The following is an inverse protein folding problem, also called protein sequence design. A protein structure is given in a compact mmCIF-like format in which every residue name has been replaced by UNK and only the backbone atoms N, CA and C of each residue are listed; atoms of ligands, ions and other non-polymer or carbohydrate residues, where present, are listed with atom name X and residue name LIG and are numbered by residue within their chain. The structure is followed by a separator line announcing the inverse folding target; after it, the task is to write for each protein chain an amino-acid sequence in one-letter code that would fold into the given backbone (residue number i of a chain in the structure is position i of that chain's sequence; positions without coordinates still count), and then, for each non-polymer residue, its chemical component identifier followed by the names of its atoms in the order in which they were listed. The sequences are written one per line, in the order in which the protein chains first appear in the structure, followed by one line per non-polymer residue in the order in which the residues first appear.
data_IF_502601236114
#
_entry.id   IF_502601236114
#
_cell.length_a   1.000
_cell.length_b   1.000
_cell.length_c   1.000
_cell.angle_alpha   90.00
_cell.angle_beta   90.00
_cell.angle_gamma   90.00
#
_symmetry.space_group_name_H-M   'P 1'
#
loop_
_entity.id
_entity.type
_entity.pdbx_description
1 polymer ?
#
# COMPACT_ATOMS: atom_id res chain seq x y z
N UNK A 1 -2.75 -3.76 -26.25
CA UNK A 1 -2.71 -3.40 -24.83
C UNK A 1 -2.22 -2.02 -25.17
N UNK A 2 -2.79 -0.89 -24.54
CA UNK A 2 -2.12 0.13 -24.49
C UNK A 2 -1.18 0.46 -23.38
N UNK A 3 0.05 0.70 -23.34
CA UNK A 3 0.97 1.49 -22.72
C UNK A 3 1.26 2.93 -22.44
N UNK A 4 0.99 3.28 -21.01
CA UNK A 4 0.99 4.73 -20.61
C UNK A 4 2.26 4.71 -19.89
N UNK A 5 3.46 5.92 -19.60
CA UNK A 5 4.58 5.88 -18.68
C UNK A 5 3.98 7.26 -18.14
N UNK A 6 3.85 7.44 -17.22
CA UNK A 6 3.88 9.12 -16.19
C UNK A 6 5.58 8.81 -15.61
N UNK A 7 5.91 9.72 -15.99
CA UNK A 7 7.32 10.26 -15.74
C UNK A 7 7.50 11.26 -15.02
N UNK A 8 8.53 11.77 -14.16
CA UNK A 8 9.30 12.83 -13.67
C UNK A 8 10.31 13.41 -14.12
N UNK A 9 11.31 12.58 -15.45
CA UNK A 9 12.44 12.96 -15.71
C UNK A 9 12.24 12.72 -17.71
N UNK A 10 13.19 13.44 -18.49
CA UNK A 10 12.95 13.92 -19.68
C UNK A 10 13.21 12.51 -20.43
N UNK A 11 13.13 11.10 -20.23
CA UNK A 11 13.25 9.95 -20.95
C UNK A 11 11.98 9.77 -21.73
N UNK A 12 11.90 9.66 -23.00
CA UNK A 12 11.11 9.09 -23.64
C UNK A 12 11.13 8.08 -24.45
N UNK A 13 10.66 7.11 -24.21
CA UNK A 13 9.85 5.45 -24.23
C UNK A 13 9.35 5.69 -25.67
N UNK A 14 10.08 4.62 -26.39
CA UNK A 14 9.51 4.13 -27.81
C UNK A 14 8.24 3.25 -27.36
N UNK A 15 7.30 3.09 -28.62
CA UNK A 15 5.92 2.78 -28.68
C UNK A 15 4.99 2.73 -27.49
N UNK A 16 4.87 3.85 -26.54
CA UNK A 16 4.82 3.91 -25.61
C UNK A 16 3.90 5.74 -25.57
N UNK A 17 2.92 6.00 -24.90
CA UNK A 17 2.56 7.42 -24.33
C UNK A 17 3.02 7.45 -23.02
N UNK A 18 3.70 8.87 -23.04
CA UNK A 18 4.96 9.49 -22.10
C UNK A 18 3.84 10.65 -21.70
N UNK A 19 3.92 10.91 -20.43
CA UNK A 19 3.19 11.86 -19.75
C UNK A 19 4.60 12.52 -19.12
N UNK A 20 4.75 13.70 -18.50
CA UNK A 20 5.53 14.31 -17.70
C UNK A 20 4.52 14.65 -16.63
N UNK A 21 4.89 14.43 -15.76
CA UNK A 21 4.44 15.41 -14.17
C UNK A 21 5.19 14.91 -12.76
N UNK A 22 5.92 16.19 -11.98
CA UNK A 22 6.26 15.71 -10.99
C UNK A 22 5.32 15.21 -10.05
N UNK A 23 4.35 15.19 -10.15
CA UNK A 23 3.55 14.29 -8.74
C UNK A 23 4.08 12.92 -8.05
N UNK A 24 3.77 12.61 -6.92
CA UNK A 24 4.01 11.38 -6.15
C UNK A 24 3.64 10.33 -6.85
N UNK A 25 3.61 8.69 -6.45
CA UNK A 25 2.85 7.84 -7.54
C UNK A 25 1.77 7.85 -7.68
N UNK A 26 0.97 7.98 -6.21
CA UNK A 26 -0.82 7.83 -6.53
C UNK A 26 -1.59 9.16 -7.68
N UNK A 27 -0.49 10.28 -7.60
CA UNK A 27 -0.97 11.27 -8.38
C UNK A 27 -0.71 11.24 -10.31
N UNK A 28 0.52 10.46 -10.31
CA UNK A 28 0.57 9.85 -11.46
C UNK A 28 0.08 8.77 -11.97
N UNK A 29 0.26 7.74 -10.93
CA UNK A 29 -1.41 6.76 -11.33
C UNK A 29 -2.56 7.21 -11.95
N UNK A 30 -3.13 8.12 -10.81
CA UNK A 30 -4.12 8.63 -11.65
C UNK A 30 -4.08 9.45 -12.82
N UNK A 31 -3.55 10.54 -12.97
CA UNK A 31 -3.48 11.08 -13.87
C UNK A 31 -3.18 9.96 -15.52
N UNK A 32 -2.95 8.82 -15.40
CA UNK A 32 -2.67 7.91 -16.69
C UNK A 32 -4.17 7.67 -16.91
N UNK A 33 -5.10 6.82 -15.85
CA UNK A 33 -5.86 6.70 -15.89
C UNK A 33 -7.14 7.64 -16.60
N UNK A 34 -7.18 8.77 -16.26
CA UNK A 34 -7.76 9.82 -16.36
C UNK A 34 -7.42 10.11 -17.97
N UNK A 35 -6.59 9.94 -18.51
CA UNK A 35 -6.14 10.10 -20.09
C UNK A 35 -6.25 9.15 -20.97
N UNK A 36 -6.21 7.95 -20.87
CA UNK A 36 -6.15 6.77 -20.97
C UNK A 36 -6.96 5.86 -20.64
N UNK A 37 -7.37 5.63 -19.67
CA UNK A 37 -8.15 4.28 -18.58
C UNK A 37 -9.91 4.39 -19.81
N UNK A 38 -10.00 5.39 -20.06
CA UNK A 38 -11.55 5.59 -20.34
C UNK A 38 -12.15 4.34 -20.88
N UNK A 39 -11.40 3.52 -21.72
CA UNK A 39 -12.01 2.21 -22.23
C UNK A 39 -11.30 1.21 -21.96
N UNK A 40 -10.85 0.73 -21.16
CA UNK A 40 -10.36 -0.14 -20.56
C UNK A 40 -10.86 -1.08 -19.67
N UNK A 41 -11.14 -2.34 -19.72
CA UNK A 41 -11.28 -2.99 -18.85
C UNK A 41 -10.42 -3.66 -17.34
N UNK A 42 -9.21 -3.76 -17.36
CA UNK A 42 -8.72 -3.73 -16.79
C UNK A 42 -7.77 -2.12 -16.46
N UNK A 43 -6.70 -2.00 -15.72
CA UNK A 43 -6.03 -1.23 -15.44
C UNK A 43 -4.71 -1.82 -14.63
N UNK A 44 -2.92 -2.39 -15.21
CA UNK A 44 -2.28 -2.58 -14.91
C UNK A 44 -1.35 -1.78 -14.42
N UNK A 45 -1.09 -1.32 -13.47
CA UNK A 45 -0.22 -0.40 -12.63
C UNK A 45 1.41 -1.12 -12.35
N UNK A 46 2.54 -0.75 -12.87
CA UNK A 46 3.83 -1.26 -12.79
C UNK A 46 4.64 -0.24 -12.10
N UNK A 47 5.40 -0.27 -11.32
CA UNK A 47 7.06 0.85 -11.22
C UNK A 47 8.24 0.41 -11.88
N UNK A 48 8.41 1.37 -12.45
CA UNK A 48 9.71 1.54 -13.50
C UNK A 48 10.93 0.67 -13.01
N UNK A 49 10.95 0.12 -11.98
CA UNK A 49 12.16 -0.95 -11.28
C UNK A 49 11.61 -1.96 -11.13
N UNK A 50 10.45 -2.97 -11.83
CA UNK A 50 9.98 -4.43 -12.44
C UNK A 50 10.44 -5.09 -13.48
N UNK A 51 10.76 -6.07 -13.10
CA UNK A 51 10.68 -6.88 -14.49
C UNK A 51 9.85 -8.09 -14.08
N UNK A 52 8.68 -7.80 -15.37
CA UNK A 52 7.84 -9.39 -15.36
C UNK A 52 7.89 -10.63 -16.01
N UNK A 53 7.70 -11.56 -15.45
CA UNK A 53 7.67 -12.85 -16.33
C UNK A 53 6.88 -12.85 -17.27
N UNK A 54 7.29 -13.13 -18.15
CA UNK A 54 6.69 -13.93 -19.56
C UNK A 54 5.05 -13.80 -19.99
N UNK A 55 4.51 -14.54 -19.10
CA UNK A 55 3.27 -14.79 -18.50
C UNK A 55 2.55 -13.69 -17.38
N UNK A 56 2.98 -12.90 -16.85
CA UNK A 56 2.58 -12.52 -16.00
C UNK A 56 1.23 -11.73 -16.32
N UNK A 57 1.13 -10.44 -17.30
CA UNK A 57 0.20 -9.97 -17.79
C UNK A 57 -1.03 -10.75 -18.21
N UNK A 58 -0.78 -12.01 -18.45
CA UNK A 58 -1.87 -12.57 -19.51
C UNK A 58 -2.47 -13.29 -18.12
N UNK A 59 -1.52 -14.01 -16.85
CA UNK A 59 -2.09 -14.82 -15.86
C UNK A 59 -2.71 -13.34 -15.09
N UNK A 60 -2.55 -12.21 -14.97
CA UNK A 60 -3.11 -11.22 -14.17
C UNK A 60 -4.55 -10.94 -15.03
N UNK A 61 -4.61 -11.61 -16.32
CA UNK A 61 -5.45 -11.11 -16.66
C UNK A 61 -6.94 -11.90 -16.75
N UNK A 62 -6.44 -13.33 -16.93
CA UNK A 62 -6.81 -14.26 -16.30
C UNK A 62 -7.32 -14.29 -15.51
N UNK A 63 -6.77 -14.50 -14.12
CA UNK A 63 -7.35 -14.39 -12.54
C UNK A 63 -8.08 -13.43 -12.40
N UNK A 64 -8.20 -12.71 -13.22
CA UNK A 64 -9.24 -11.43 -12.94
C UNK A 64 -10.60 -11.95 -13.37
N UNK A 65 -10.41 -12.57 -14.89
CA UNK A 65 -11.81 -13.35 -15.74
C UNK A 65 -12.26 -14.30 -14.63
N UNK A 66 -11.23 -15.26 -14.07
CA UNK A 66 -12.14 -16.23 -13.51
C UNK A 66 -12.12 -15.40 -11.80
N UNK A 67 -12.65 -14.75 -11.45
CA UNK A 67 -12.77 -13.99 -10.44
C UNK A 67 -13.65 -13.08 -10.45
N UNK A 68 -14.92 -12.95 -10.95
CA UNK A 68 -15.59 -11.71 -11.27
C UNK A 68 -15.67 -10.65 -10.01
N UNK A 69 -15.82 -11.40 -8.65
CA UNK A 69 -15.78 -10.30 -7.62
C UNK A 69 -14.23 -10.11 -7.34
N UNK A 70 -13.22 -10.04 -7.70
CA UNK A 70 -11.84 -9.63 -7.78
C UNK A 70 -11.89 -8.03 -8.22
N UNK A 71 -12.02 -7.00 -7.19
CA UNK A 71 -11.65 -5.34 -7.68
C UNK A 71 -10.00 -5.60 -8.08
N UNK A 72 -9.19 -5.84 -7.17
CA UNK A 72 -7.78 -5.48 -7.00
C UNK A 72 -7.10 -7.16 -7.24
N UNK A 73 -6.23 -7.30 -8.02
CA UNK A 73 -4.57 -8.44 -7.88
C UNK A 73 -4.28 -8.13 -7.89
N UNK A 74 -3.22 -9.13 -7.23
CA UNK A 74 -1.39 -8.77 -6.56
C UNK A 74 -0.52 -9.66 -7.35
N UNK A 75 0.86 -9.65 -7.70
CA UNK A 75 1.81 -10.61 -7.75
C UNK A 75 2.20 -11.38 -6.38
N UNK A 76 2.82 -12.23 -7.07
CA UNK A 76 4.21 -12.89 -6.36
C UNK A 76 4.85 -11.41 -6.57
N UNK A 77 5.22 -10.87 -6.09
CA UNK A 77 7.00 -9.97 -6.04
C UNK A 77 7.82 -10.55 -5.27
N UNK A 78 9.21 -10.81 -6.04
CA UNK A 78 10.83 -10.97 -5.74
C UNK A 78 11.00 -10.14 -5.71
N UNK A 79 12.20 -10.21 -5.05
CA UNK A 79 13.31 -9.30 -4.97
C UNK A 79 14.42 -9.61 -6.66
N UNK A 80 15.05 -8.30 -6.97
CA UNK A 80 14.95 -8.43 -8.04
C UNK A 80 16.99 -9.18 -8.37
N UNK A 81 17.30 -9.26 -6.97
CA UNK A 81 18.96 -9.54 -7.07
C UNK A 81 18.74 -10.88 -6.49
N UNK A 82 17.82 -10.99 -5.46
CA UNK A 82 18.07 -12.30 -5.08
C UNK A 82 16.55 -13.18 -5.38
N UNK A 83 16.29 -13.52 -6.79
CA UNK A 83 15.45 -14.25 -7.34
C UNK A 83 14.16 -15.07 -6.66
N UNK A 84 14.78 -16.07 -5.53
CA UNK A 84 14.11 -16.47 -4.51
C UNK A 84 13.71 -15.87 -3.09
N UNK A 85 13.89 -14.53 -2.87
CA UNK A 85 13.15 -13.86 -1.51
C UNK A 85 12.15 -12.83 -2.22
N UNK A 86 11.04 -13.02 -1.37
CA UNK A 86 9.90 -12.05 -1.26
C UNK A 86 10.36 -11.06 -1.20
N UNK A 87 9.94 -9.82 -1.77
CA UNK A 87 9.48 -8.60 -1.63
C UNK A 87 7.86 -8.40 -1.10
N UNK A 88 7.28 -8.65 -1.86
CA UNK A 88 5.79 -8.93 -1.04
C UNK A 88 4.76 -10.27 -2.04
N UNK A 89 4.00 -10.56 -1.35
CA UNK A 89 3.21 -11.51 -1.34
C UNK A 89 1.80 -11.27 -0.68
N UNK A 90 1.33 -9.88 -0.02
CA UNK A 90 0.03 -9.81 0.63
C UNK A 90 0.48 -8.98 1.78
N UNK A 91 -0.51 -8.37 2.71
CA UNK A 91 -0.95 -7.99 3.82
C UNK A 91 -2.19 -7.68 4.42
N UNK A 92 -2.41 -7.77 6.16
CA UNK A 92 -3.48 -7.12 6.57
C UNK A 92 -3.18 -6.61 7.28
N UNK A 93 -4.29 -6.29 8.17
CA UNK A 93 -4.17 -4.43 9.05
C UNK A 93 -3.92 -6.00 10.81
N UNK A 94 -3.15 -5.46 11.35
CA UNK A 94 -3.35 -5.79 13.01
C UNK A 94 -4.17 -5.37 13.88
N UNK A 95 -5.14 -5.76 14.49
CA UNK A 95 -5.59 -5.37 15.61
C UNK A 95 -5.38 -4.27 16.09
N UNK A 96 -4.33 -3.71 16.09
CA UNK A 96 -3.82 -2.57 16.56
C UNK A 96 -3.21 -1.22 15.28
N UNK A 97 -3.94 -1.91 14.35
CA UNK A 97 -3.98 -0.73 12.90
C UNK A 97 -2.69 -1.03 12.49
N UNK A 98 -1.92 -1.40 12.59
CA UNK A 98 -0.53 -1.71 11.58
C UNK A 98 -0.63 -2.57 10.59
N UNK A 99 0.12 -2.24 9.54
CA UNK A 99 0.34 -3.19 8.20
C UNK A 99 1.17 -4.47 8.84
N UNK A 100 0.71 -5.63 8.76
CA UNK A 100 1.20 -6.97 8.46
C UNK A 100 1.63 -7.68 7.13
N UNK A 101 2.86 -7.94 6.92
CA UNK A 101 2.76 -7.73 5.33
C UNK A 101 3.16 -10.03 5.83
N UNK A 102 2.96 -10.43 4.87
CA UNK A 102 2.65 -12.19 4.60
C UNK A 102 3.86 -12.65 4.34
N UNK A 103 4.72 -12.22 3.97
CA UNK A 103 6.15 -12.36 3.92
C UNK A 103 7.17 -11.31 4.67
N UNK A 104 8.30 -11.80 5.44
CA UNK A 104 8.51 -10.57 6.36
C UNK A 104 10.34 -10.93 6.44
N UNK A 105 10.86 -10.73 6.84
CA UNK A 105 12.34 -10.30 7.17
C UNK A 105 13.16 -11.24 5.61
N UNK A 106 12.88 -10.95 4.56
CA UNK A 106 13.74 -10.96 3.28
C UNK A 106 13.47 -12.59 3.31
N UNK A 107 12.10 -13.13 3.74
CA UNK A 107 11.84 -14.46 3.70
C UNK A 107 11.94 -15.22 2.07
N UNK A 108 12.65 -16.47 2.03
CA UNK A 108 12.60 -17.24 0.86
C UNK A 108 12.01 -17.68 0.51
N UNK A 109 11.81 -18.02 -1.04
CA UNK A 109 10.21 -18.41 -1.48
C UNK A 109 10.69 -20.48 -1.87
N UNK A 110 10.19 -21.01 -0.82
CA UNK A 110 10.17 -22.33 -0.66
C UNK A 110 8.59 -23.27 -1.01
N UNK A 111 8.04 -22.12 -1.61
CA UNK A 111 6.75 -22.54 -2.15
C UNK A 111 5.65 -22.67 -1.14
N UNK A 112 5.97 -21.67 -0.10
CA UNK A 112 5.20 -21.67 0.85
C UNK A 112 3.91 -20.82 1.15
N UNK A 113 3.64 -20.02 -0.13
CA UNK A 113 2.75 -19.14 -0.50
C UNK A 113 2.70 -19.22 -2.02
N UNK A 114 1.96 -20.31 -2.54
CA UNK A 114 2.28 -20.77 -4.08
C UNK A 114 0.46 -21.01 -3.90
N UNK A 115 0.20 -20.47 -3.17
CA UNK A 115 -1.38 -20.61 -3.31
C UNK A 115 -2.14 -19.47 -3.17
N UNK A 116 -2.87 -18.82 -4.85
CA UNK A 116 -3.39 -17.45 -4.50
C UNK A 116 -4.90 -17.99 -3.13
N UNK A 117 -4.42 -16.22 -2.75
CA UNK A 117 -5.64 -15.82 -1.49
C UNK A 117 -6.22 -14.76 -1.29
N UNK A 118 -6.91 -14.38 -0.56
CA UNK A 118 -7.33 -13.10 -0.28
C UNK A 118 -6.59 -12.71 0.44
N UNK A 119 -6.39 -11.45 0.13
CA UNK A 119 -5.20 -10.63 0.67
C UNK A 119 -6.55 -8.79 0.84
N UNK A 120 -5.80 -8.18 2.06
CA UNK A 120 -6.05 -6.46 2.27
C UNK A 120 -5.68 -5.78 0.74
N UNK A 121 -4.63 -6.18 0.67
CA UNK A 121 -3.85 -5.45 -0.23
C UNK A 121 -2.45 -6.16 -0.35
N UNK A 122 -1.46 -5.32 -1.32
CA UNK A 122 -0.09 -5.49 -1.65
C UNK A 122 0.34 -4.62 -1.94
N UNK A 123 2.02 -4.42 -2.16
CA UNK A 123 2.69 -3.76 -3.21
C UNK A 123 2.32 -3.09 -4.53
N UNK A 124 2.03 -2.23 -4.63
CA UNK A 124 1.74 -1.67 -6.11
C UNK A 124 2.67 -1.67 -7.07
N UNK A 125 3.56 -2.30 -6.73
CA UNK A 125 4.53 -2.47 -7.56
C UNK A 125 4.45 -2.93 -9.03
N UNK A 126 3.52 -4.09 -8.72
CA UNK A 126 2.72 -4.87 -9.46
C UNK A 126 1.56 -5.47 -9.16
N UNK A 127 0.29 -4.53 -9.58
CA UNK A 127 -1.19 -4.90 -9.56
C UNK A 127 -2.17 -4.48 -10.67
N UNK A 128 -3.00 -5.22 -10.68
CA UNK A 128 -3.98 -4.94 -11.97
C UNK A 128 -5.73 -4.54 -11.12
N UNK A 129 -6.47 -3.85 -11.67
CA UNK A 129 -7.44 -3.49 -10.69
C UNK A 129 -8.82 -3.13 -11.99
N UNK A 130 -9.92 -3.68 -11.71
CA UNK A 130 -11.02 -3.60 -12.71
C UNK A 130 -11.13 -2.09 -12.87
N UNK A 131 -11.22 -1.23 -13.75
CA UNK A 131 -11.56 -0.15 -14.29
C UNK A 131 -12.23 0.68 -13.68
N UNK A 132 -13.99 -0.16 -13.25
CA UNK A 132 -14.95 0.43 -13.12
C UNK A 132 -14.69 0.28 -11.18
N UNK A 133 -14.12 -0.26 -11.07
CA UNK A 133 -13.61 -0.34 -9.64
C UNK A 133 -13.26 0.29 -8.98
N UNK A 134 -11.57 1.01 -9.61
CA UNK A 134 -10.91 1.64 -9.08
C UNK A 134 -11.69 2.84 -9.60
N UNK A 135 -12.62 3.32 -10.38
CA UNK A 135 -13.01 4.72 -10.39
C UNK A 135 -13.78 4.94 -9.66
N UNK A 136 -14.72 3.62 -9.39
CA UNK A 136 -15.64 3.67 -8.44
C UNK A 136 -15.59 3.73 -6.52
N UNK A 137 -14.54 3.24 -6.40
CA UNK A 137 -13.93 3.19 -5.54
C UNK A 137 -12.70 4.99 -4.63
N UNK A 138 -12.61 6.00 -6.11
CA UNK A 138 -11.98 6.99 -6.21
C UNK A 138 -10.85 7.16 -6.50
N UNK A 139 -9.96 5.83 -6.78
CA UNK A 139 -8.43 5.80 -7.31
C UNK A 139 -8.06 5.71 -6.26
N UNK A 140 -6.47 6.21 -6.40
CA UNK A 140 -5.44 6.70 -5.26
C UNK A 140 -5.72 8.07 -4.71
N UNK A 141 -5.61 8.16 -3.12
CA UNK A 141 -5.63 9.47 -2.47
C UNK A 141 -4.22 10.06 -2.73
N UNK A 142 -4.11 11.00 -3.47
CA UNK A 142 -2.70 11.60 -3.42
C UNK A 142 -2.19 12.13 -2.40
N UNK A 143 -2.87 12.28 -1.05
CA UNK A 143 -2.45 13.23 0.04
C UNK A 143 -1.55 11.69 0.58
N UNK A 144 -1.78 10.57 -0.21
CA UNK A 144 -0.63 9.69 0.95
C UNK A 144 1.00 9.99 0.54
N UNK A 145 0.88 9.74 -1.15
CA UNK A 145 2.60 10.41 -1.45
C UNK A 145 2.89 9.48 -1.98
N UNK A 146 3.69 8.97 -0.50
CA UNK A 146 4.46 7.08 -0.32
C UNK A 146 3.61 6.30 0.72
N UNK A 147 3.44 5.24 0.60
CA UNK A 147 3.11 4.45 1.62
C UNK A 147 1.43 4.55 2.32
N UNK A 148 1.41 3.45 1.95
CA UNK A 148 -0.22 2.67 2.43
C UNK A 148 -0.98 3.26 1.20
N UNK A 149 -0.75 3.95 -0.13
CA UNK A 149 -1.86 4.26 -0.93
C UNK A 149 -2.38 3.04 -1.95
N UNK A 150 -2.06 1.96 -1.79
CA UNK A 150 -1.97 0.74 -2.44
C UNK A 150 -3.51 0.13 -1.38
N UNK A 151 -3.09 0.10 0.03
CA UNK A 151 -3.44 -0.46 0.90
C UNK A 151 -4.87 0.35 1.33
N UNK A 152 -4.78 1.87 1.15
CA UNK A 152 -5.95 2.77 1.10
C UNK A 152 -6.71 1.98 -0.32
N UNK A 153 -6.68 1.66 -1.07
CA UNK A 153 -7.25 1.33 -2.36
C UNK A 153 -7.89 0.01 -2.47
N UNK A 154 -7.00 -0.81 -1.63
CA UNK A 154 -7.39 -2.37 -1.64
C UNK A 154 -8.26 -2.75 -0.37
N UNK A 155 -8.65 -1.54 0.52
CA UNK A 155 -9.58 -1.63 1.92
C UNK A 155 -10.75 -1.09 1.16
N UNK A 156 -10.46 -0.01 0.52
CA UNK A 156 -12.12 0.55 0.12
C UNK A 156 -12.51 -0.16 -1.26
N UNK A 157 -11.85 -1.15 -1.58
CA UNK A 157 -12.60 -2.08 -3.10
C UNK A 157 -12.83 -3.08 -1.98
N UNK A 158 -12.40 -3.43 -0.78
CA UNK A 158 -13.37 -4.03 -0.27
C UNK A 158 -14.46 -3.54 0.58
N UNK A 159 -14.88 -2.94 1.30
CA UNK A 159 -15.58 -2.03 1.98
C UNK A 159 -16.63 -1.26 0.88
N UNK A 160 -16.38 -1.97 -0.76
CA UNK A 160 -17.57 -1.61 -1.82
C UNK A 160 -18.12 -3.07 -2.22
N UNK A 161 -17.33 -4.05 -1.46
CA UNK A 161 -18.20 -5.44 -1.57
C UNK A 161 -17.19 -6.23 -2.71
N UNK A 162 -16.24 -5.90 -2.98
CA UNK A 162 -14.89 -6.27 -4.40
C UNK A 162 -13.80 -7.00 -3.21
N UNK A 163 -13.58 -8.26 -3.78
CA UNK A 163 -12.04 -8.47 -3.28
C UNK A 163 -10.76 -8.30 -3.90
N UNK A 164 -9.67 -8.21 -2.92
CA UNK A 164 -8.87 -8.08 -3.11
C UNK A 164 -7.71 -9.92 -3.16
N UNK A 165 -6.83 -10.39 -4.42
CA UNK A 165 -6.30 -11.29 -4.40
C UNK A 165 -5.12 -11.65 -4.70
N UNK A 166 -4.18 -11.63 -3.79
CA UNK A 166 -3.10 -12.58 -4.44
C UNK A 166 -2.83 -13.39 -5.43
N UNK A 167 -2.48 -13.38 -6.59
CA UNK A 167 -1.72 -14.53 -7.64
C UNK A 167 -0.42 -15.06 -7.12
N UNK A 168 -0.63 -16.35 -6.98
CA UNK A 168 0.86 -16.85 -7.27
C UNK A 168 1.26 -17.14 -8.45
N UNK A 169 0.83 -17.14 -9.34
CA UNK A 169 1.36 -17.68 -10.89
C UNK A 169 1.76 -16.09 -11.36
N UNK A 170 1.00 -15.35 -11.09
CA UNK A 170 1.65 -14.08 -11.44
C UNK A 170 3.08 -13.46 -10.91
N UNK A 171 3.90 -13.79 -11.41
CA UNK A 171 5.33 -13.57 -10.82
C UNK A 171 5.88 -12.15 -11.68
N UNK A 172 6.84 -10.98 -10.62
CA UNK A 172 7.88 -9.97 -10.60
C UNK A 172 8.58 -10.05 -9.84
N UNK A 173 9.85 -9.42 -10.50
CA UNK A 173 10.91 -8.98 -9.61
C UNK A 173 11.03 -7.13 -9.43
N UNK A 174 10.90 -6.95 -8.38
CA UNK A 174 11.39 -5.46 -7.87
C UNK A 174 12.43 -5.15 -7.62
N UNK A 175 12.90 -4.17 -7.99
CA UNK A 175 14.47 -3.60 -7.96
C UNK A 175 14.80 -3.12 -6.08
N UNK A 176 13.50 -2.73 -5.87
CA UNK A 176 13.39 -2.15 -4.54
C UNK A 176 14.31 -2.56 -3.05
N UNK A 177 15.17 -1.65 -3.05
CA UNK A 177 16.08 -1.70 -1.32
C UNK A 177 17.68 -2.90 -2.28
N UNK A 178 17.79 -3.00 -3.52
CA UNK A 178 18.78 -3.02 -3.87
C UNK A 178 19.79 -2.66 -3.98
N UNK A 179 20.98 -3.11 -4.94
CA UNK A 179 22.07 -2.26 -5.53
C UNK A 179 21.73 -1.79 -7.13
N UNK A 180 20.90 -2.46 -7.40
CA UNK A 180 20.73 -1.80 -9.15
C UNK A 180 20.07 -1.02 -9.15
N UNK A 181 19.13 0.32 -8.21
CA UNK A 181 18.34 1.16 -8.11
C UNK A 181 19.15 2.25 -6.99
N UNK A 182 19.58 3.55 -7.27
CA UNK A 182 20.03 4.62 -6.65
C UNK A 182 19.29 4.83 -5.20
N UNK A 183 19.96 5.37 -4.06
CA UNK A 183 18.87 5.48 -3.33
C UNK A 183 17.42 6.20 -3.90
N UNK A 184 16.38 6.13 -4.20
CA UNK A 184 15.04 6.49 -4.40
C UNK A 184 14.91 8.29 -3.53
N UNK A 185 15.09 9.18 -4.02
CA UNK A 185 14.47 10.22 -3.44
C UNK A 185 13.00 10.22 -3.01
N UNK A 186 12.24 9.43 -2.97
CA UNK A 186 11.27 9.10 -2.81
C UNK A 186 11.02 8.63 -1.18
N UNK A 187 12.17 7.56 -1.08
CA UNK A 187 12.38 7.01 0.38
C UNK A 187 13.45 7.01 0.89
N UNK A 188 13.11 8.39 1.66
CA UNK A 188 13.98 9.35 3.03
C UNK A 188 14.12 8.79 3.90
N UNK A 189 14.56 8.37 4.86
CA UNK A 189 14.17 8.18 6.35
C UNK A 189 13.11 9.26 6.66
N UNK A 190 13.63 10.40 6.83
CA UNK A 190 12.38 11.47 7.30
C UNK A 190 11.19 11.32 6.50
N UNK A 191 10.91 11.02 5.44
CA UNK A 191 9.34 10.70 4.35
C UNK A 191 8.75 9.09 5.20
N UNK A 192 9.67 8.80 5.34
CA UNK A 192 9.34 7.53 6.00
C UNK A 192 8.54 7.86 7.11
N UNK A 193 8.75 8.51 8.16
CA UNK A 193 8.92 8.64 9.44
C UNK A 193 7.49 9.10 9.95
N UNK A 194 7.25 10.21 8.55
CA UNK A 194 6.03 11.46 8.85
C UNK A 194 5.21 10.64 7.88
N UNK A 195 5.41 10.14 6.83
CA UNK A 195 3.98 9.63 5.86
C UNK A 195 3.70 8.14 6.69
N UNK A 196 4.36 7.59 7.02
CA UNK A 196 3.85 6.35 7.84
C UNK A 196 3.19 6.43 9.12
N UNK A 197 3.36 7.58 9.86
CA UNK A 197 2.72 8.08 10.87
C UNK A 197 1.34 8.90 10.84
N UNK A 198 1.47 9.65 9.58
CA UNK A 198 0.16 10.59 8.89
C UNK A 198 -0.63 9.43 7.93
N UNK A 199 -0.26 8.53 7.31
CA UNK A 199 -1.16 7.64 6.48
C UNK A 199 -2.17 6.14 7.04
N UNK A 200 -0.81 5.85 8.18
CA UNK A 200 -1.68 4.62 8.66
C UNK A 200 -2.77 4.78 9.96
N UNK A 201 -2.36 6.10 10.34
CA UNK A 201 -3.86 7.02 10.81
C UNK A 201 -4.75 7.65 10.23
N UNK A 202 -4.45 7.72 8.79
CA UNK A 202 -5.64 8.45 7.97
C UNK A 202 -6.42 7.09 7.24
N UNK A 203 -5.88 6.12 7.08
CA UNK A 203 -6.01 5.02 6.77
C UNK A 203 -7.36 4.38 7.84
N UNK A 204 -7.42 4.42 9.01
CA UNK A 204 -7.90 4.22 10.35
C UNK A 204 -8.89 5.18 10.02
N UNK A 205 -8.77 6.58 10.09
CA UNK A 205 -9.84 7.59 10.14
C UNK A 205 -10.58 7.24 8.86
N UNK A 206 -10.30 6.93 7.94
CA UNK A 206 -11.22 6.97 6.86
C UNK A 206 -12.03 5.26 6.32
N UNK A 207 -11.66 4.33 7.01
CA UNK A 207 -11.79 2.86 6.66
C UNK A 207 -12.47 2.45 7.18
N UNK A 208 -12.32 2.22 9.12
CA UNK A 208 -12.80 1.63 10.02
C UNK A 208 -14.20 2.20 10.37
N UNK A 209 -15.48 1.00 10.58
CA UNK A 209 -16.37 1.68 11.08
C UNK A 209 -16.10 2.11 12.92
N UNK A 210 -16.94 3.17 13.60
CA UNK A 210 -16.80 4.11 13.96
C UNK A 210 -16.47 3.24 15.58
N UNK A 211 -17.29 2.07 16.17
CA UNK A 211 -16.79 1.79 16.70
C UNK A 211 -16.12 0.54 16.50
N UNK A 212 -15.22 0.17 15.83
CA UNK A 212 -13.90 -0.86 15.98
C UNK A 212 -12.50 0.97 15.97
N UNK A 213 -12.84 2.04 15.38
CA UNK A 213 -12.18 3.41 15.30
C UNK A 213 -11.56 3.21 16.80
N UNK A 214 -12.96 3.99 17.77
CA UNK A 214 -13.17 4.02 18.75
C UNK A 214 -12.03 3.10 19.86
N UNK A 215 -11.88 1.97 19.23
CA UNK A 215 -11.19 0.94 19.90
C UNK A 215 -9.49 0.68 19.55
N UNK A 216 -9.34 0.76 18.61
CA UNK A 216 -8.08 0.84 17.40
C UNK A 216 -6.96 2.20 17.70
N UNK A 217 -8.12 2.87 17.47
CA UNK A 217 -7.06 4.43 17.72
C UNK A 217 -5.96 4.69 18.82
N UNK A 218 -7.00 4.56 19.82
CA UNK A 218 -6.03 5.08 21.25
C UNK A 218 -5.08 4.35 21.18
N UNK A 219 -4.82 2.68 20.91
CA UNK A 219 -3.95 1.89 20.82
C UNK A 219 -3.02 1.91 19.86
N UNK A 220 -3.24 2.38 18.66
CA UNK A 220 -2.48 3.16 17.63
C UNK A 220 -1.88 4.40 17.64
N UNK A 221 -2.05 5.18 18.21
CA UNK A 221 -1.64 6.34 18.77
C UNK A 221 -0.39 6.58 19.72
N UNK A 222 -0.78 5.31 20.82
CA UNK A 222 -0.13 5.30 22.20
C UNK A 222 1.14 4.43 21.58
N UNK A 223 1.09 3.46 20.52
CA UNK A 223 2.10 3.16 20.08
C UNK A 223 3.35 4.12 19.06
N UNK A 224 2.66 4.97 18.23
CA UNK A 224 3.44 6.07 17.74
C UNK A 224 4.25 6.80 18.63
N UNK A 225 3.41 7.39 19.70
CA UNK A 225 4.08 8.33 20.52
C UNK A 225 5.37 7.46 21.43
N UNK A 226 4.82 6.19 21.45
CA UNK A 226 6.29 5.22 22.26
C UNK A 226 7.35 5.29 21.48
N UNK A 227 7.52 4.81 19.86
CA UNK A 227 7.90 5.30 18.86
C UNK A 227 8.40 6.67 19.11
N UNK A 228 7.81 7.76 18.84
CA UNK A 228 8.54 9.21 19.20
C UNK A 228 9.70 9.09 20.06
N UNK A 229 8.95 8.56 21.39
CA UNK A 229 9.74 8.76 22.94
C UNK A 229 10.58 8.03 22.68
N UNK A 230 10.54 6.92 21.95
CA UNK A 230 11.95 6.16 22.14
C UNK A 230 13.08 6.57 20.64
N UNK A 231 12.51 7.05 19.85
CA UNK A 231 13.77 8.22 18.85
C UNK A 231 14.40 9.51 20.14
N UNK A 232 13.29 10.09 20.58
CA UNK A 232 14.04 11.71 21.32
C UNK A 232 14.84 10.88 22.68
N UNK A 233 14.25 9.69 22.97
CA UNK A 233 15.42 9.14 24.48
C UNK A 233 17.23 9.14 23.39
N UNK A 234 16.80 8.14 22.75
CA UNK A 234 17.84 8.06 21.37
C UNK A 234 18.52 9.43 21.25
N UNK A 235 18.62 10.11 21.38
CA UNK A 235 18.71 11.84 20.42
C UNK A 235 18.47 12.10 19.37
N UNK A 236 17.40 11.15 18.47
CA UNK A 236 16.93 11.51 17.16
C UNK A 236 15.99 12.41 17.40
N UNK A 237 15.63 13.63 17.89
CA UNK A 237 14.57 14.39 18.06
C UNK A 237 14.12 14.68 16.57
N UNK A 238 15.55 15.05 15.72
CA UNK A 238 14.28 14.88 14.08
C UNK A 238 13.04 13.89 13.92
N UNK A 239 13.95 12.12 13.84
CA UNK A 239 12.33 11.65 13.69
C UNK A 239 11.34 11.52 14.65
N UNK A 240 11.60 11.75 15.89
CA UNK A 240 10.57 12.04 16.85
C UNK A 240 9.46 13.18 16.67
N UNK A 241 10.21 14.31 16.05
CA UNK A 241 8.87 15.31 15.43
C UNK A 241 8.66 15.05 13.95
N UNK A 242 8.99 14.37 13.39
CA UNK A 242 8.42 13.53 12.12
C UNK A 242 7.52 12.90 12.34
N UNK A 243 7.41 12.17 13.07
CA UNK A 243 6.00 10.87 13.77
C UNK A 243 5.08 12.05 14.05
N UNK A 244 5.32 13.03 15.36
CA UNK A 244 4.71 14.09 15.74
C UNK A 244 3.80 14.47 15.05
N UNK A 245 4.71 15.44 13.83
CA UNK A 245 4.09 16.00 12.79
C UNK A 245 3.23 15.14 11.91
N UNK A 246 3.53 13.94 11.92
CA UNK A 246 2.91 12.81 10.74
C UNK A 246 1.38 12.81 11.24
N UNK A 247 1.47 12.28 12.76
CA UNK A 247 -0.23 12.43 13.76
C UNK A 247 -1.03 13.60 13.57
N UNK A 248 -0.18 15.23 13.86
CA UNK A 248 -0.34 16.04 13.76
C UNK A 248 -1.61 16.36 12.51
N UNK A 249 -0.59 16.30 11.40
CA UNK A 249 -0.94 16.63 10.14
C UNK A 249 -2.55 16.04 10.06
N UNK A 250 -3.17 14.95 10.66
CA UNK A 250 -4.78 14.21 10.13
C UNK A 250 -5.58 15.19 10.66
N UNK A 251 -4.89 16.51 12.19
CA UNK A 251 -6.05 16.91 12.66
C UNK A 251 -5.79 18.66 12.57
N UNK A 252 -4.94 18.97 11.59
CA UNK A 252 -5.49 20.04 10.97
C UNK A 252 -6.21 20.23 10.17
N UNK A 253 -6.86 21.46 10.53
CA UNK A 253 -8.49 21.78 10.39
C UNK A 253 -8.34 21.48 8.55
N UNK A 254 -7.92 22.12 7.55
CA UNK A 254 -7.98 21.95 6.55
C UNK A 254 -7.92 20.19 5.93
N UNK A 255 -7.09 20.03 6.75
CA UNK A 255 -6.65 18.05 6.46
C UNK A 255 -7.77 16.90 7.20
N UNK A 256 -8.41 17.48 8.13
CA UNK A 256 -9.74 17.06 8.81
C UNK A 256 -10.73 16.98 8.51
N UNK A 257 -11.20 18.28 7.72
CA UNK A 257 -12.19 18.12 6.50
C UNK A 257 -12.11 17.17 5.73
N UNK A 258 -11.04 17.48 4.44
CA UNK A 258 -10.82 16.47 3.72
C UNK A 258 -10.87 14.83 3.88
N UNK A 259 -10.39 14.78 4.94
CA UNK A 259 -10.79 13.32 5.73
C UNK A 259 -11.64 12.72 5.64
N UNK A 260 -12.13 13.93 6.66
CA UNK A 260 -13.62 13.63 7.20
C UNK A 260 -14.82 13.03 5.81
N UNK A 261 -14.56 13.95 4.68
CA UNK A 261 -15.38 13.97 3.72
C UNK A 261 -14.86 12.60 3.01
N UNK A 262 -13.48 12.31 2.81
CA UNK A 262 -13.24 10.80 2.12
C UNK A 262 -13.77 9.92 2.74
N UNK A 263 -13.92 9.88 4.46
CA UNK A 263 -14.58 9.12 5.49
C UNK A 263 -16.05 8.80 4.84
N UNK A 264 -17.19 10.41 4.87
CA UNK A 264 -18.46 10.59 4.31
C UNK A 264 -18.29 9.62 2.92
N UNK A 265 -17.51 9.49 2.17
CA UNK A 265 -18.50 9.21 0.79
C UNK A 265 -17.30 7.40 0.97
N UNK A 266 -16.69 7.05 1.69
CA UNK A 266 -16.12 5.56 1.90
C UNK A 266 -17.03 5.06 2.70
N UNK A 267 -17.59 5.18 3.77
CA UNK A 267 -18.73 4.63 4.73
C UNK A 267 -19.44 5.03 4.09
N UNK A 268 -20.17 5.86 2.88
CA UNK A 268 -21.62 5.52 2.36
C UNK A 268 -21.88 4.81 0.95
N UNK A 269 -20.63 4.34 0.50
CA UNK A 269 -20.65 2.95 -0.38
C UNK A 269 -19.72 1.90 0.38
N UNK A 270 -19.89 1.78 1.28
CA UNK A 270 -19.48 0.77 2.23
C UNK A 270 -21.01 -0.39 2.48
N UNK A 271 -20.22 -1.69 1.59
CA UNK A 271 -21.63 -2.97 1.88
C UNK A 271 -21.07 -3.70 2.41
N UNK A 272 -19.90 -3.66 3.02
CA UNK A 272 -19.23 -5.17 3.96
C UNK A 272 -19.07 -4.26 5.10
N UNK A 273 -19.26 -5.15 6.28
CA UNK A 273 -18.76 -4.48 7.96
C UNK A 273 -17.17 -4.77 8.29
N UNK A 274 -17.07 -4.23 9.36
CA UNK A 274 -15.53 -4.40 10.04
C UNK A 274 -15.62 -6.11 10.37
N UNK A 275 -16.38 -6.50 10.95
CA UNK A 275 -16.81 -8.03 11.16
C UNK A 275 -16.46 -8.77 10.12
N UNK A 276 -17.19 -8.81 9.18
CA UNK A 276 -16.48 -9.50 8.33
C UNK A 276 -15.61 -9.49 7.27
N UNK A 277 -14.66 -8.01 7.65
CA UNK A 277 -13.54 -8.11 6.95
C UNK A 277 -12.34 -8.42 8.33
N UNK A 278 -12.95 -8.82 9.67
CA UNK A 278 -12.02 -8.92 10.24
C UNK A 278 -10.91 -9.79 10.09
N UNK A 279 -11.12 -11.06 9.56
CA UNK A 279 -9.61 -11.90 8.57
C UNK A 279 -8.58 -11.15 8.42
N UNK A 280 -9.23 -10.00 7.43
CA UNK A 280 -8.02 -8.98 6.83
C UNK A 280 -7.36 -7.98 7.59
N UNK A 281 -8.31 -7.42 8.90
CA UNK A 281 -8.26 -5.92 9.41
C UNK A 281 -7.91 -6.24 11.16
N UNK A 282 -7.87 -7.59 11.27
CA UNK A 282 -8.32 -8.18 12.68
C UNK A 282 -6.79 -8.76 13.06
N UNK A 283 -5.72 -9.04 12.27
CA UNK A 283 -4.73 -9.50 12.96
C UNK A 283 -4.16 -9.73 14.18
N UNK A 284 -4.16 -10.74 15.11
CA UNK A 284 -3.47 -10.48 16.35
C UNK A 284 -2.36 -11.50 16.39
N UNK A 285 -1.20 -10.94 15.90
CA UNK A 285 0.85 -10.90 16.47
C UNK A 285 0.28 -11.08 17.55
N UNK A 286 1.37 -11.98 18.51
CA UNK A 286 1.53 -12.43 20.13
C UNK A 286 1.71 -11.06 20.08
N UNK A 287 2.16 -10.43 21.51
CA UNK A 287 2.99 -8.92 22.02
C UNK A 287 4.05 -9.05 21.68
N UNK A 288 4.86 -9.85 21.79
CA UNK A 288 6.38 -10.52 21.80
C UNK A 288 6.78 -10.05 19.95
N UNK A 289 5.96 -9.63 19.29
CA UNK A 289 6.02 -9.10 17.95
C UNK A 289 5.90 -7.84 17.97
N UNK A 290 4.63 -7.06 18.91
CA UNK A 290 4.65 -5.80 18.68
C UNK A 290 5.97 -4.83 19.11
N UNK A 291 6.54 -5.67 20.80
CA UNK A 291 7.70 -5.12 21.01
C UNK A 291 8.76 -5.28 20.36
N UNK A 292 9.18 -6.24 19.43
CA UNK A 292 10.26 -6.59 18.95
C UNK A 292 10.38 -5.32 17.63
N UNK A 293 9.14 -5.43 16.84
CA UNK A 293 8.84 -4.51 15.69
C UNK A 293 8.52 -3.09 16.36
N UNK A 294 8.63 -2.78 17.40
CA UNK A 294 8.98 -1.28 18.05
C UNK A 294 10.56 -1.43 18.13
N UNK A 295 10.98 -2.05 18.83
CA UNK A 295 12.50 -2.07 19.09
C UNK A 295 13.09 -2.08 17.59
N UNK A 296 13.11 -2.99 16.76
CA UNK A 296 13.46 -2.79 15.35
C UNK A 296 13.55 -1.62 14.68
N UNK A 297 12.62 -0.87 15.05
CA UNK A 297 11.54 0.17 14.31
C UNK A 297 12.66 1.56 14.79
N UNK A 298 12.86 1.76 15.98
CA UNK A 298 13.33 2.55 17.06
C UNK A 298 15.21 2.18 16.54
N UNK A 299 15.35 1.38 16.47
CA UNK A 299 16.86 0.81 16.45
C UNK A 299 17.21 1.00 15.08
N UNK A 300 16.83 0.51 13.77
CA UNK A 300 17.23 0.07 12.29
C UNK A 300 16.13 1.21 11.50
N UNK A 301 14.82 1.94 12.15
CA UNK A 301 14.31 2.47 11.22
C UNK A 301 13.33 1.68 10.43
N UNK A 302 12.17 1.75 9.46
CA UNK A 302 11.44 1.19 8.84
C UNK A 302 11.97 -0.24 7.96
N UNK A 303 13.65 -0.32 7.24
CA UNK A 303 14.35 -1.31 7.14
C UNK A 303 14.39 -1.93 7.68
N UNK A 304 13.92 -2.33 8.96
CA UNK A 304 14.78 -3.97 10.01
C UNK A 304 13.73 -4.93 9.54
#
# INVERSE_FOLDING_TARGET
MKVVVVTSTDRVFENVITLRDQGGPAHKRNLAVQYFGKESKYLIFLDDDVELASSTLWTLVEEMENKPQCGMGFCKILNMERRDVFDDCGSWITSTGFLWARAQNNQTDTGQFDQSCKVLASKSATCIVRRDVFVQVGGFDVSYYILGEETDVGWRCWLAGYECWYFSSAVSWHAFGTSLKPKSKYYTLDRIHFHGAKNYLNLLLTNLGVSRLCRILPIHLSAWCAAAVGFAVRGQWKRSLLILKGIGWNFMPSNWKRTMEKRRKVQRTRTVTDRELWPLIGYSPPPSYYLSRLARYIMQGLHG
#
